data_IF_373087854705
#
_entry.id   IF_373087854705
#
_cell.length_a   1.000
_cell.length_b   1.000
_cell.length_c   1.000
_cell.angle_alpha   90.00
_cell.angle_beta   90.00
_cell.angle_gamma   90.00
#
_symmetry.space_group_name_H-M   'P 1'
#
loop_
_entity.id
_entity.type
_entity.pdbx_description
1 polymer ?
2 non-polymer ?
3 water ?
#
# COMPACT_ATOMS: atom_id res chain seq x y z
N UNK A 1 -13.12 -3.74 24.21
CA UNK A 1 -12.64 -4.17 22.86
C UNK A 1 -13.81 -4.56 21.98
N UNK A 2 -13.64 -4.36 20.66
CA UNK A 2 -14.56 -4.82 19.59
C UNK A 2 -14.16 -6.24 19.24
N UNK A 3 -15.24 -7.21 19.16
CA UNK A 3 -14.75 -8.57 19.01
C UNK A 3 -14.15 -8.93 17.64
N UNK A 4 -14.67 -8.27 16.61
CA UNK A 4 -14.33 -8.58 15.21
C UNK A 4 -13.90 -7.25 14.57
N UNK A 5 -12.76 -6.65 14.98
CA UNK A 5 -12.32 -5.36 14.42
C UNK A 5 -12.18 -5.47 12.89
N UNK A 6 -12.67 -4.47 12.15
CA UNK A 6 -12.65 -4.52 10.69
C UNK A 6 -11.37 -3.90 10.11
N UNK A 7 -10.49 -3.32 10.93
CA UNK A 7 -9.22 -2.71 10.46
C UNK A 7 -8.33 -2.49 11.68
N UNK A 8 -7.14 -1.99 11.45
CA UNK A 8 -6.12 -1.79 12.51
C UNK A 8 -6.53 -0.62 13.42
N UNK A 9 -7.46 0.24 12.99
CA UNK A 9 -7.94 1.38 13.82
C UNK A 9 -8.82 0.82 14.92
N UNK A 10 -9.70 -0.14 14.60
CA UNK A 10 -10.55 -0.82 15.60
C UNK A 10 -9.69 -1.78 16.44
N UNK A 11 -8.59 -2.33 15.92
CA UNK A 11 -7.70 -3.18 16.74
C UNK A 11 -6.90 -2.30 17.72
N UNK A 12 -6.54 -1.07 17.35
CA UNK A 12 -5.70 -0.18 18.19
C UNK A 12 -6.58 0.35 19.31
N UNK A 13 -7.80 0.75 18.97
CA UNK A 13 -8.78 1.25 19.98
C UNK A 13 -9.01 0.10 20.97
N UNK A 14 -8.85 -1.16 20.52
CA UNK A 14 -8.98 -2.37 21.37
C UNK A 14 -7.79 -2.50 22.35
N UNK A 15 -6.82 -1.57 22.34
CA UNK A 15 -5.69 -1.58 23.29
C UNK A 15 -4.45 -2.26 22.73
N UNK A 16 -4.45 -2.57 21.44
CA UNK A 16 -3.30 -3.20 20.74
C UNK A 16 -2.40 -2.07 20.23
N UNK A 17 -1.37 -1.69 20.99
CA UNK A 17 -0.58 -0.47 20.70
C UNK A 17 0.81 -0.83 20.20
N UNK A 18 1.13 -2.13 20.18
CA UNK A 18 2.40 -2.68 19.67
C UNK A 18 2.16 -2.94 18.19
N UNK A 19 3.01 -2.43 17.34
CA UNK A 19 2.99 -2.82 15.91
C UNK A 19 3.28 -4.31 15.80
N UNK A 20 2.64 -4.98 14.83
CA UNK A 20 2.80 -6.42 14.60
C UNK A 20 1.56 -6.99 13.99
N UNK A 21 1.41 -8.31 14.06
CA UNK A 21 0.35 -9.06 13.38
C UNK A 21 -0.90 -9.14 14.23
N UNK A 22 -2.03 -8.77 13.64
CA UNK A 22 -3.37 -8.78 14.26
C UNK A 22 -4.35 -9.41 13.29
N UNK A 23 -5.40 -9.97 13.86
CA UNK A 23 -6.54 -10.43 13.05
C UNK A 23 -7.56 -9.33 12.88
N UNK A 24 -7.90 -8.99 11.64
CA UNK A 24 -9.11 -8.20 11.34
C UNK A 24 -10.13 -9.09 10.66
N UNK A 25 -11.33 -8.56 10.56
CA UNK A 25 -12.51 -9.29 10.09
C UNK A 25 -13.22 -8.43 9.07
N UNK A 26 -13.24 -8.85 7.82
CA UNK A 26 -13.79 -7.94 6.77
C UNK A 26 -15.28 -7.79 6.99
N UNK A 27 -15.78 -6.56 6.98
CA UNK A 27 -17.18 -6.23 7.29
C UNK A 27 -17.54 -6.67 8.72
N UNK A 28 -16.60 -6.87 9.64
CA UNK A 28 -16.93 -7.31 11.00
C UNK A 28 -17.41 -8.74 11.05
N UNK A 29 -17.18 -9.51 10.00
CA UNK A 29 -17.74 -10.89 9.86
C UNK A 29 -16.67 -11.85 10.40
N UNK A 30 -17.01 -12.59 11.44
CA UNK A 30 -16.06 -13.53 12.10
C UNK A 30 -15.64 -14.62 11.10
N UNK A 31 -16.33 -14.80 9.99
CA UNK A 31 -15.95 -15.79 8.95
C UNK A 31 -15.03 -15.16 7.89
N UNK A 32 -14.66 -13.88 8.02
CA UNK A 32 -13.80 -13.24 7.00
C UNK A 32 -12.56 -12.71 7.70
N UNK A 33 -11.90 -13.56 8.48
CA UNK A 33 -10.65 -13.25 9.20
C UNK A 33 -9.53 -13.00 8.21
N UNK A 34 -8.68 -12.02 8.50
CA UNK A 34 -7.50 -11.68 7.68
C UNK A 34 -6.38 -11.29 8.63
N UNK A 35 -5.21 -11.91 8.54
CA UNK A 35 -4.05 -11.53 9.40
C UNK A 35 -3.33 -10.38 8.71
N UNK A 36 -3.22 -9.27 9.41
CA UNK A 36 -2.58 -8.08 8.80
C UNK A 36 -1.47 -7.64 9.74
N UNK A 37 -0.52 -6.91 9.17
CA UNK A 37 0.43 -6.13 9.98
C UNK A 37 -0.18 -4.77 10.28
N UNK A 38 -0.30 -4.42 11.54
CA UNK A 38 -0.76 -3.08 12.01
C UNK A 38 0.45 -2.23 12.43
N UNK A 39 0.61 -1.06 11.78
CA UNK A 39 1.57 -0.02 12.20
C UNK A 39 0.84 0.83 13.23
N UNK A 40 1.18 0.62 14.50
CA UNK A 40 0.46 1.29 15.61
C UNK A 40 1.24 2.53 16.08
N UNK A 41 2.31 2.95 15.40
CA UNK A 41 3.15 4.06 15.91
C UNK A 41 3.17 5.26 14.95
N UNK A 42 3.13 5.04 13.65
CA UNK A 42 3.22 6.13 12.66
C UNK A 42 1.95 6.99 12.72
N UNK A 43 2.12 8.32 12.80
CA UNK A 43 1.01 9.31 12.81
C UNK A 43 -0.21 8.73 13.47
N UNK A 44 -0.11 8.45 14.78
CA UNK A 44 -1.23 8.06 15.64
C UNK A 44 -1.60 6.58 15.53
N UNK A 45 -0.97 5.80 14.65
CA UNK A 45 -1.22 4.36 14.57
C UNK A 45 -2.52 3.96 13.89
N UNK A 46 -2.91 2.70 14.04
CA UNK A 46 -4.16 2.14 13.49
C UNK A 46 -4.08 1.86 12.00
N UNK A 47 -2.88 1.71 11.43
CA UNK A 47 -2.70 1.55 9.97
C UNK A 47 -2.53 0.07 9.59
N UNK A 48 -3.35 -0.41 8.67
CA UNK A 48 -3.09 -1.70 7.99
C UNK A 48 -1.96 -1.44 7.00
N UNK A 49 -0.84 -2.10 7.19
CA UNK A 49 0.25 -2.02 6.19
C UNK A 49 -0.10 -2.98 5.04
N UNK A 50 -0.01 -2.51 3.80
CA UNK A 50 -0.36 -3.39 2.65
C UNK A 50 0.79 -3.56 1.67
N UNK A 51 1.86 -2.80 1.82
CA UNK A 51 3.11 -2.95 1.02
C UNK A 51 4.26 -2.65 1.95
N UNK A 52 5.26 -3.50 1.96
CA UNK A 52 6.54 -3.14 2.64
C UNK A 52 7.70 -3.57 1.74
N UNK A 53 8.60 -2.62 1.47
CA UNK A 53 9.92 -2.86 0.86
C UNK A 53 10.98 -2.46 1.89
N UNK A 54 12.00 -3.27 2.06
CA UNK A 54 13.05 -2.96 3.07
C UNK A 54 14.36 -3.69 2.79
N UNK A 55 14.42 -4.73 1.95
CA UNK A 55 15.72 -5.47 1.84
C UNK A 55 15.90 -6.21 0.52
N UNK A 56 14.91 -6.25 -0.37
CA UNK A 56 15.05 -6.90 -1.68
C UNK A 56 15.04 -8.42 -1.60
N UNK A 57 14.60 -9.02 -0.48
CA UNK A 57 14.59 -10.51 -0.37
C UNK A 57 13.36 -11.09 -1.10
N UNK A 58 12.28 -10.32 -1.25
CA UNK A 58 11.04 -10.86 -1.85
C UNK A 58 10.96 -10.47 -3.32
N UNK A 59 10.35 -11.31 -4.14
CA UNK A 59 10.15 -11.04 -5.57
C UNK A 59 8.83 -10.30 -5.78
N UNK A 60 8.85 -9.10 -6.36
CA UNK A 60 7.61 -8.32 -6.62
C UNK A 60 7.22 -8.42 -8.08
N UNK A 61 8.03 -9.12 -8.89
CA UNK A 61 7.72 -9.30 -10.32
C UNK A 61 6.85 -10.53 -10.45
N UNK A 62 5.57 -10.37 -10.09
CA UNK A 62 4.62 -11.48 -9.93
C UNK A 62 3.40 -11.18 -10.77
N UNK A 63 2.59 -12.21 -10.99
CA UNK A 63 1.45 -12.17 -11.92
C UNK A 63 0.17 -11.63 -11.28
N UNK A 64 -0.85 -11.45 -12.12
CA UNK A 64 -2.19 -10.98 -11.72
C UNK A 64 -2.71 -11.77 -10.53
N UNK A 65 -2.73 -13.10 -10.62
CA UNK A 65 -3.31 -13.92 -9.52
C UNK A 65 -2.58 -13.62 -8.20
N UNK A 66 -1.25 -13.43 -8.25
CA UNK A 66 -0.42 -13.13 -7.06
C UNK A 66 -0.77 -11.75 -6.50
N UNK A 67 -0.89 -10.75 -7.36
CA UNK A 67 -1.27 -9.37 -6.92
C UNK A 67 -2.71 -9.36 -6.42
N UNK A 68 -3.60 -10.15 -7.02
CA UNK A 68 -4.99 -10.25 -6.52
C UNK A 68 -5.04 -10.86 -5.12
N UNK A 69 -4.21 -11.85 -4.82
CA UNK A 69 -4.31 -12.68 -3.60
C UNK A 69 -3.41 -12.17 -2.48
N UNK A 70 -2.29 -11.56 -2.83
CA UNK A 70 -1.27 -11.17 -1.86
C UNK A 70 -0.16 -12.21 -1.82
N UNK A 71 1.02 -11.80 -1.36
CA UNK A 71 2.19 -12.69 -1.24
C UNK A 71 3.15 -12.08 -0.23
N UNK A 72 4.10 -12.88 0.25
CA UNK A 72 5.19 -12.40 1.12
C UNK A 72 4.93 -12.66 2.59
N UNK A 73 5.92 -12.29 3.40
CA UNK A 73 5.94 -12.39 4.87
C UNK A 73 5.45 -11.04 5.39
N UNK A 74 4.29 -11.02 6.04
CA UNK A 74 3.64 -9.76 6.50
C UNK A 74 4.54 -9.06 7.54
N UNK A 75 5.51 -9.76 8.13
CA UNK A 75 6.49 -9.15 9.07
C UNK A 75 7.69 -8.55 8.34
N UNK A 76 7.84 -8.83 7.04
CA UNK A 76 8.99 -8.38 6.24
C UNK A 76 8.43 -7.78 4.94
N UNK A 77 8.93 -8.18 3.79
CA UNK A 77 8.46 -7.63 2.51
C UNK A 77 7.25 -8.42 2.03
N UNK A 78 6.19 -7.71 1.68
CA UNK A 78 4.96 -8.37 1.25
C UNK A 78 4.05 -7.39 0.53
N UNK A 79 3.04 -7.98 -0.09
CA UNK A 79 1.91 -7.27 -0.76
C UNK A 79 0.61 -7.89 -0.22
N UNK A 80 -0.30 -7.10 0.34
CA UNK A 80 -1.50 -7.64 1.02
C UNK A 80 -2.48 -8.30 0.06
N UNK A 81 -2.58 -7.85 -1.18
CA UNK A 81 -3.60 -8.38 -2.09
C UNK A 81 -4.61 -7.36 -2.49
N UNK A 82 -4.90 -7.29 -3.78
CA UNK A 82 -5.89 -6.32 -4.30
C UNK A 82 -7.30 -6.71 -3.86
N UNK A 83 -7.63 -7.99 -3.77
CA UNK A 83 -8.98 -8.38 -3.34
C UNK A 83 -9.20 -7.91 -1.89
N UNK A 84 -8.18 -8.09 -1.06
CA UNK A 84 -8.20 -7.61 0.34
C UNK A 84 -8.38 -6.11 0.35
N UNK A 85 -7.60 -5.36 -0.43
CA UNK A 85 -7.66 -3.90 -0.45
C UNK A 85 -9.05 -3.45 -0.89
N UNK A 86 -9.62 -4.12 -1.89
CA UNK A 86 -10.98 -3.73 -2.36
C UNK A 86 -11.97 -3.93 -1.20
N UNK A 87 -11.91 -5.07 -0.53
CA UNK A 87 -12.87 -5.42 0.54
C UNK A 87 -12.69 -4.48 1.74
N UNK A 88 -11.46 -4.12 2.10
CA UNK A 88 -11.24 -3.17 3.23
C UNK A 88 -11.80 -1.80 2.82
N UNK A 89 -11.36 -1.26 1.68
CA UNK A 89 -11.71 0.13 1.31
C UNK A 89 -13.21 0.27 1.04
N UNK A 90 -13.94 -0.83 0.81
CA UNK A 90 -15.41 -0.85 0.65
C UNK A 90 -16.11 -0.59 1.98
N UNK A 91 -15.44 -0.77 3.13
CA UNK A 91 -16.10 -0.76 4.48
C UNK A 91 -16.40 0.67 4.94
N UNK A 92 -15.78 1.66 4.34
CA UNK A 92 -15.94 3.05 4.77
C UNK A 92 -15.03 3.96 3.98
N UNK A 93 -14.83 5.19 4.43
CA UNK A 93 -13.90 6.13 3.78
C UNK A 93 -12.52 5.89 4.38
N UNK A 94 -11.57 5.48 3.56
CA UNK A 94 -10.18 5.22 4.02
C UNK A 94 -9.22 6.29 3.47
N UNK A 95 -8.13 6.45 4.22
CA UNK A 95 -7.00 7.36 3.94
C UNK A 95 -5.79 6.45 3.67
N UNK A 96 -4.96 6.85 2.70
CA UNK A 96 -3.68 6.20 2.34
C UNK A 96 -2.56 6.97 3.01
N UNK A 97 -1.61 6.25 3.60
CA UNK A 97 -0.33 6.84 4.02
C UNK A 97 0.81 6.06 3.39
N UNK A 98 1.78 6.79 2.87
CA UNK A 98 2.99 6.21 2.30
C UNK A 98 4.15 6.74 3.14
N UNK A 99 4.94 5.85 3.71
CA UNK A 99 6.17 6.17 4.48
C UNK A 99 7.38 5.74 3.67
N UNK A 100 8.33 6.66 3.47
CA UNK A 100 9.52 6.39 2.65
C UNK A 100 10.75 6.73 3.52
N UNK A 101 11.81 5.96 3.32
CA UNK A 101 13.09 6.24 4.00
C UNK A 101 14.20 5.75 3.11
N UNK A 102 15.22 6.58 2.95
CA UNK A 102 16.35 6.24 2.08
C UNK A 102 17.58 6.96 2.64
N UNK A 103 18.61 6.19 2.96
CA UNK A 103 19.90 6.73 3.47
C UNK A 103 19.61 7.82 4.50
N UNK A 104 18.75 7.51 5.49
CA UNK A 104 18.42 8.34 6.65
C UNK A 104 17.41 9.42 6.37
N UNK A 105 17.13 9.76 5.13
CA UNK A 105 16.09 10.77 4.86
C UNK A 105 14.72 10.10 4.85
N UNK A 106 13.73 10.77 5.39
CA UNK A 106 12.34 10.27 5.39
C UNK A 106 11.41 11.27 4.72
N UNK A 107 10.34 10.73 4.17
CA UNK A 107 9.27 11.55 3.57
C UNK A 107 7.98 10.79 3.73
N UNK A 108 6.86 11.46 3.56
CA UNK A 108 5.56 10.77 3.62
C UNK A 108 4.61 11.46 2.68
N UNK A 109 3.53 10.75 2.38
CA UNK A 109 2.39 11.27 1.64
C UNK A 109 1.13 10.69 2.28
N UNK A 110 0.13 11.53 2.44
CA UNK A 110 -1.19 11.07 2.94
C UNK A 110 -2.21 11.50 1.88
N UNK A 111 -3.19 10.64 1.59
CA UNK A 111 -4.30 10.93 0.68
C UNK A 111 -5.58 10.67 1.46
N UNK A 112 -6.38 11.72 1.63
CA UNK A 112 -7.57 11.68 2.53
C UNK A 112 -8.60 10.67 2.04
N UNK A 113 -8.58 10.38 0.74
CA UNK A 113 -9.53 9.44 0.11
C UNK A 113 -8.73 8.46 -0.70
N UNK A 114 -8.91 7.20 -0.35
CA UNK A 114 -8.21 6.06 -1.00
C UNK A 114 -9.19 4.92 -1.13
N UNK A 115 -9.34 4.40 -2.34
CA UNK A 115 -10.13 3.16 -2.51
C UNK A 115 -9.53 2.35 -3.66
N UNK A 116 -9.84 1.07 -3.65
CA UNK A 116 -9.43 0.11 -4.68
C UNK A 116 -10.71 -0.58 -5.14
N UNK A 117 -11.03 -0.46 -6.43
CA UNK A 117 -12.24 -1.11 -6.97
C UNK A 117 -12.13 -2.62 -7.03
N UNK A 118 -13.21 -3.27 -7.46
CA UNK A 118 -13.24 -4.75 -7.49
C UNK A 118 -12.63 -5.23 -8.79
N UNK A 119 -12.62 -6.54 -8.98
CA UNK A 119 -11.96 -7.19 -10.13
C UNK A 119 -12.56 -6.71 -11.46
N UNK A 120 -13.84 -6.37 -11.46
CA UNK A 120 -14.58 -5.94 -12.69
C UNK A 120 -14.07 -4.54 -13.07
N UNK A 121 -13.44 -3.79 -12.15
CA UNK A 121 -12.76 -2.48 -12.47
C UNK A 121 -11.26 -2.67 -12.71
N UNK A 122 -10.78 -3.91 -12.74
CA UNK A 122 -9.34 -4.29 -12.70
C UNK A 122 -8.70 -3.51 -11.52
N UNK A 123 -9.38 -3.51 -10.38
CA UNK A 123 -8.89 -2.94 -9.09
C UNK A 123 -8.47 -1.48 -9.28
N UNK A 124 -9.36 -0.68 -9.85
CA UNK A 124 -9.20 0.78 -10.18
C UNK A 124 -8.75 1.51 -8.91
N UNK A 125 -7.70 2.31 -9.01
CA UNK A 125 -7.22 3.16 -7.90
C UNK A 125 -8.02 4.46 -7.83
N UNK A 126 -8.44 4.86 -6.62
CA UNK A 126 -8.86 6.24 -6.31
C UNK A 126 -7.95 6.78 -5.23
N UNK A 127 -7.32 7.93 -5.48
CA UNK A 127 -6.47 8.65 -4.50
C UNK A 127 -6.75 10.12 -4.69
N UNK A 128 -7.16 10.77 -3.61
CA UNK A 128 -7.48 12.20 -3.61
C UNK A 128 -7.04 12.77 -2.25
N UNK A 129 -6.84 14.08 -2.19
CA UNK A 129 -6.66 14.83 -0.95
C UNK A 129 -5.25 14.67 -0.38
N UNK A 130 -4.26 15.04 -1.16
CA UNK A 130 -2.82 14.93 -0.83
C UNK A 130 -2.42 15.92 0.26
N UNK A 131 -1.64 15.42 1.21
CA UNK A 131 -0.74 16.28 2.00
C UNK A 131 0.55 15.49 2.23
N UNK A 132 1.66 16.16 2.38
CA UNK A 132 2.90 15.46 2.74
C UNK A 132 4.16 16.17 2.36
N UNK A 133 5.26 15.44 2.46
CA UNK A 133 6.62 15.90 2.14
C UNK A 133 7.23 15.16 0.95
N UNK A 134 6.64 14.01 0.54
CA UNK A 134 7.23 13.20 -0.54
C UNK A 134 6.95 13.84 -1.91
N UNK A 135 5.92 14.67 -1.98
CA UNK A 135 5.43 15.19 -3.28
C UNK A 135 4.33 14.31 -3.82
N UNK A 136 3.34 14.93 -4.45
CA UNK A 136 2.10 14.23 -4.85
C UNK A 136 2.35 13.41 -6.12
N UNK A 137 2.96 12.24 -5.99
CA UNK A 137 3.30 11.39 -7.17
C UNK A 137 2.14 10.45 -7.51
N UNK A 138 1.22 10.21 -6.59
CA UNK A 138 0.07 9.32 -6.88
C UNK A 138 -0.97 10.01 -7.75
N UNK A 139 -1.05 11.35 -7.79
CA UNK A 139 -2.06 12.05 -8.62
C UNK A 139 -2.01 11.50 -10.04
N UNK A 140 -0.80 11.34 -10.59
CA UNK A 140 -0.55 10.82 -11.96
C UNK A 140 -1.30 9.50 -12.18
N UNK A 141 -1.41 8.69 -11.13
CA UNK A 141 -1.94 7.30 -11.18
C UNK A 141 -3.45 7.25 -10.90
N UNK A 142 -4.02 8.33 -10.36
CA UNK A 142 -5.45 8.35 -9.95
C UNK A 142 -6.35 7.86 -11.07
N UNK A 143 -7.24 6.92 -10.74
CA UNK A 143 -8.28 6.43 -11.66
C UNK A 143 -7.81 5.28 -12.52
N UNK A 144 -6.52 4.91 -12.44
CA UNK A 144 -6.00 3.84 -13.31
C UNK A 144 -6.26 2.44 -12.74
N UNK A 145 -6.50 1.50 -13.64
CA UNK A 145 -6.58 0.07 -13.30
C UNK A 145 -5.19 -0.44 -12.90
N UNK A 146 -5.16 -1.61 -12.29
CA UNK A 146 -3.91 -2.27 -11.89
C UNK A 146 -3.41 -3.05 -13.10
N UNK A 147 -2.08 -3.11 -13.28
CA UNK A 147 -1.45 -3.91 -14.36
C UNK A 147 -0.33 -4.78 -13.79
N UNK A 148 -0.29 -6.01 -14.29
CA UNK A 148 0.79 -6.98 -14.11
C UNK A 148 1.25 -7.36 -15.52
N UNK A 149 2.38 -8.03 -15.60
CA UNK A 149 2.96 -8.42 -16.91
C UNK A 149 1.94 -9.25 -17.69
N UNK A 150 1.13 -10.08 -17.03
CA UNK A 150 0.20 -11.01 -17.73
C UNK A 150 -1.19 -10.39 -17.87
N UNK A 151 -1.39 -9.13 -17.44
CA UNK A 151 -2.67 -8.40 -17.61
C UNK A 151 -2.34 -6.90 -17.64
N UNK A 159 4.32 -2.55 -22.56
CA UNK A 159 3.74 -3.16 -21.33
C UNK A 159 4.56 -2.68 -20.15
N UNK A 160 3.98 -1.77 -19.34
CA UNK A 160 4.71 -1.07 -18.26
C UNK A 160 5.26 -2.09 -17.27
N UNK A 161 4.46 -3.09 -16.90
CA UNK A 161 4.86 -4.08 -15.88
C UNK A 161 6.02 -4.91 -16.40
N UNK A 162 5.87 -5.35 -17.63
CA UNK A 162 6.94 -6.12 -18.31
C UNK A 162 8.19 -5.24 -18.47
N UNK A 163 8.07 -4.02 -19.04
CA UNK A 163 9.22 -3.10 -19.34
C UNK A 163 9.98 -2.77 -18.07
N UNK A 164 9.28 -2.40 -17.00
CA UNK A 164 9.89 -1.98 -15.71
C UNK A 164 9.98 -3.21 -14.73
N UNK A 165 9.52 -4.41 -15.10
CA UNK A 165 9.59 -5.66 -14.29
C UNK A 165 9.05 -5.35 -12.86
N UNK A 166 7.87 -4.77 -12.79
CA UNK A 166 7.12 -4.60 -11.53
C UNK A 166 5.63 -4.77 -11.76
N UNK A 167 4.80 -4.13 -10.95
CA UNK A 167 3.32 -4.17 -11.04
C UNK A 167 2.84 -2.88 -10.37
N UNK A 168 1.81 -2.26 -10.86
CA UNK A 168 1.26 -1.01 -10.28
C UNK A 168 0.00 -0.63 -11.04
N UNK A 169 -0.66 0.41 -10.57
CA UNK A 169 -1.69 1.15 -11.32
C UNK A 169 -1.01 2.02 -12.39
N UNK A 170 -0.34 1.39 -13.35
CA UNK A 170 0.49 2.04 -14.36
C UNK A 170 -0.36 2.90 -15.30
N UNK A 171 0.27 3.95 -15.79
CA UNK A 171 -0.32 4.87 -16.80
C UNK A 171 0.61 4.79 -18.01
N UNK A 172 1.58 5.70 -18.14
CA UNK A 172 2.48 5.68 -19.31
C UNK A 172 3.85 6.29 -18.97
N UNK A 173 4.56 5.75 -17.96
CA UNK A 173 4.20 4.55 -17.22
C UNK A 173 3.97 4.87 -15.73
N UNK A 174 4.91 5.59 -15.08
CA UNK A 174 4.78 5.77 -13.62
C UNK A 174 5.49 7.01 -13.09
N UNK A 175 4.94 7.54 -12.00
CA UNK A 175 5.72 8.39 -11.08
C UNK A 175 5.92 7.67 -9.74
N UNK A 176 5.13 6.64 -9.47
CA UNK A 176 5.31 5.76 -8.29
C UNK A 176 5.53 4.35 -8.78
N UNK A 177 6.55 3.66 -8.25
CA UNK A 177 6.89 2.29 -8.66
C UNK A 177 7.32 1.49 -7.44
N UNK A 178 6.49 1.47 -6.39
CA UNK A 178 6.96 0.93 -5.10
C UNK A 178 7.05 -0.63 -5.12
N UNK A 179 6.51 -1.27 -6.16
CA UNK A 179 6.63 -2.72 -6.39
C UNK A 179 7.66 -2.98 -7.49
N UNK A 180 8.59 -2.08 -7.70
CA UNK A 180 9.66 -2.25 -8.70
C UNK A 180 10.80 -3.07 -8.18
N UNK A 181 11.89 -3.10 -8.94
CA UNK A 181 13.06 -3.94 -8.61
C UNK A 181 13.88 -3.28 -7.50
N UNK A 182 14.09 -3.98 -6.40
CA UNK A 182 14.85 -3.46 -5.24
C UNK A 182 16.31 -3.14 -5.62
N UNK A 183 16.77 -1.95 -5.23
CA UNK A 183 18.15 -1.46 -5.41
C UNK A 183 18.50 -1.17 -6.86
N UNK A 184 17.53 -1.08 -7.76
CA UNK A 184 17.78 -0.85 -9.21
C UNK A 184 17.68 0.65 -9.52
N UNK A 185 18.82 1.32 -9.68
CA UNK A 185 18.89 2.79 -9.94
C UNK A 185 18.73 3.08 -11.44
N UNK A 186 18.64 2.06 -12.29
CA UNK A 186 18.43 2.32 -13.73
C UNK A 186 17.09 3.03 -13.89
N UNK A 187 16.99 3.94 -14.86
CA UNK A 187 15.80 4.80 -15.08
C UNK A 187 14.50 4.01 -15.00
N UNK A 188 13.65 4.36 -14.03
CA UNK A 188 12.25 3.88 -13.87
C UNK A 188 12.19 2.38 -13.51
N UNK A 189 13.32 1.73 -13.20
CA UNK A 189 13.33 0.26 -12.92
C UNK A 189 13.11 -0.02 -11.44
N UNK A 190 13.41 0.93 -10.55
CA UNK A 190 13.55 0.61 -9.13
C UNK A 190 12.34 1.05 -8.31
N UNK A 191 12.55 1.12 -7.03
CA UNK A 191 11.49 1.47 -6.05
C UNK A 191 11.41 3.00 -6.06
N UNK A 192 10.59 3.58 -6.96
CA UNK A 192 10.67 5.04 -7.22
C UNK A 192 9.46 5.77 -6.64
N UNK A 193 9.71 6.98 -6.18
CA UNK A 193 8.72 8.02 -5.89
C UNK A 193 9.21 9.30 -6.56
N UNK A 194 8.77 9.52 -7.79
CA UNK A 194 9.50 10.47 -8.66
C UNK A 194 9.67 11.86 -8.00
N UNK A 195 8.64 12.38 -7.34
CA UNK A 195 8.62 13.79 -6.88
C UNK A 195 9.39 13.93 -5.58
N UNK A 196 9.98 12.83 -5.10
CA UNK A 196 10.91 12.82 -3.94
C UNK A 196 12.34 12.55 -4.43
N UNK A 197 12.57 11.43 -5.12
CA UNK A 197 13.96 11.01 -5.48
C UNK A 197 14.11 10.67 -6.95
N UNK A 198 13.12 10.97 -7.78
CA UNK A 198 13.31 10.86 -9.23
C UNK A 198 13.23 9.42 -9.71
N UNK A 199 13.70 9.18 -10.92
CA UNK A 199 13.58 7.85 -11.57
C UNK A 199 14.89 7.07 -11.57
N UNK A 200 15.99 7.66 -11.10
CA UNK A 200 17.32 6.99 -11.08
C UNK A 200 17.80 6.83 -9.65
N UNK A 201 16.87 6.60 -8.73
CA UNK A 201 17.20 6.39 -7.30
C UNK A 201 16.16 5.44 -6.72
N UNK A 202 16.55 4.21 -6.47
CA UNK A 202 15.67 3.18 -5.88
C UNK A 202 15.67 3.39 -4.37
N UNK A 203 14.48 3.51 -3.79
CA UNK A 203 14.30 3.81 -2.35
C UNK A 203 14.47 2.56 -1.48
N UNK A 204 15.26 2.69 -0.42
CA UNK A 204 15.59 1.54 0.47
C UNK A 204 14.39 1.03 1.24
N UNK A 205 13.55 1.91 1.72
CA UNK A 205 12.42 1.50 2.57
C UNK A 205 11.14 2.19 2.12
N UNK A 206 10.07 1.44 2.01
CA UNK A 206 8.77 2.00 1.58
C UNK A 206 7.67 1.20 2.25
N UNK A 207 6.67 1.88 2.81
CA UNK A 207 5.43 1.22 3.26
C UNK A 207 4.24 1.99 2.70
N UNK A 208 3.22 1.25 2.28
CA UNK A 208 1.88 1.82 1.97
C UNK A 208 0.90 1.26 3.00
N UNK A 209 0.04 2.11 3.56
CA UNK A 209 -0.86 1.67 4.66
C UNK A 209 -2.17 2.45 4.63
N UNK A 210 -3.21 1.93 5.26
CA UNK A 210 -4.55 2.57 5.18
C UNK A 210 -5.27 2.45 6.52
N UNK A 211 -6.09 3.43 6.78
CA UNK A 211 -6.99 3.43 7.95
C UNK A 211 -8.14 4.39 7.67
N UNK A 212 -9.23 4.35 8.45
CA UNK A 212 -10.36 5.26 8.21
C UNK A 212 -9.92 6.74 8.27
N UNK A 213 -10.35 7.50 7.27
CA UNK A 213 -9.99 8.92 7.17
C UNK A 213 -10.50 9.65 8.42
N UNK A 214 -11.59 9.20 9.04
CA UNK A 214 -12.16 9.92 10.21
C UNK A 214 -11.40 9.56 11.49
N UNK A 215 -10.34 8.75 11.45
CA UNK A 215 -9.60 8.34 12.66
C UNK A 215 -8.91 9.54 13.32
N UNK A 216 -8.61 10.57 12.55
CA UNK A 216 -7.92 11.80 13.05
C UNK A 216 -8.81 12.52 14.07
N UNK A 217 -10.10 12.22 14.14
CA UNK A 217 -10.93 12.87 15.19
C UNK A 217 -12.04 11.97 15.70
N UNK A 218 -11.78 10.70 15.96
CA UNK A 218 -12.87 9.71 16.19
C UNK A 218 -13.19 9.62 17.68
#
# INVERSE_FOLDING_TARGET
SMPFPKDCSQAMLNGDTTSGLYTIYLNGDKAQALEVFCDMTSDGGGWIVFLRRKNGRENFYQNWKAYAAGFGDRREEFWLGLDNLNKITAQGQYELRVDLRDHGETAFAVYDKFSVGDAKTRYKLKVEGYSGTAGDSMAYHNGRSFSTFDKDTDSAITNCALSYKGAFWYRNCHRVNLMGRYGDNNHSQGVNWFHWKGHEHSIQFAEMKLRPSNFRNLEG
#
